data_IF_187488826661
#
_entry.id   IF_187488826661
#
_cell.length_a   1.000
_cell.length_b   1.000
_cell.length_c   1.000
_cell.angle_alpha   90.00
_cell.angle_beta   90.00
_cell.angle_gamma   90.00
#
_symmetry.space_group_name_H-M   'P 1'
#
loop_
_entity.id
_entity.type
_entity.pdbx_description
1 polymer ?
#
# COMPACT_ATOMS: atom_id res chain seq x y z
N UNK A 1 -16.05 21.57 1.22
CA UNK A 1 -14.61 21.72 0.51
C UNK A 1 -14.60 21.54 -0.87
N UNK A 2 -13.81 22.39 -1.54
CA UNK A 2 -13.79 22.25 -2.98
C UNK A 2 -12.61 21.05 -3.32
N UNK A 3 -12.80 20.94 -4.77
CA UNK A 3 -11.60 19.72 -5.12
C UNK A 3 -10.21 19.93 -5.13
N UNK A 4 -10.33 21.28 -5.73
CA UNK A 4 -8.51 21.85 -5.38
C UNK A 4 -8.13 22.28 -3.71
N UNK A 5 -8.93 22.42 -2.93
CA UNK A 5 -8.36 22.68 -1.40
C UNK A 5 -8.41 20.78 -1.26
N UNK A 6 -9.41 20.22 -1.27
CA UNK A 6 -9.00 18.60 -1.23
C UNK A 6 -7.58 18.18 -1.66
N UNK A 7 -7.62 18.00 -3.33
CA UNK A 7 -5.97 17.84 -3.34
C UNK A 7 -5.40 18.59 -2.53
N UNK A 8 -4.86 19.80 -2.59
CA UNK A 8 -4.07 20.47 -1.88
C UNK A 8 -3.70 19.94 -0.35
N UNK A 9 -4.81 20.04 0.95
CA UNK A 9 -4.37 19.14 1.75
C UNK A 9 -4.02 17.70 1.54
N UNK A 10 -4.64 16.87 0.77
CA UNK A 10 -4.17 15.32 0.92
C UNK A 10 -2.63 15.38 0.01
N UNK A 11 -2.29 16.01 -1.12
CA UNK A 11 -0.80 16.55 -1.52
C UNK A 11 -0.03 16.39 -0.30
N UNK A 12 -0.43 18.03 0.56
CA UNK A 12 0.50 18.29 2.03
C UNK A 12 0.66 16.63 3.13
N UNK A 13 -0.78 16.01 3.47
CA UNK A 13 -0.41 15.05 4.05
C UNK A 13 0.60 14.29 3.53
N UNK A 14 0.28 13.34 2.24
CA UNK A 14 0.79 12.23 1.53
C UNK A 14 2.65 12.79 1.43
N UNK A 15 3.08 13.93 1.13
CA UNK A 15 4.11 14.33 1.81
C UNK A 15 4.99 14.50 2.52
N UNK A 16 3.82 15.23 3.98
CA UNK A 16 4.44 14.72 5.30
C UNK A 16 4.87 13.71 5.63
N UNK A 17 3.46 12.59 5.79
CA UNK A 17 4.09 11.07 5.92
C UNK A 17 5.35 10.68 5.12
N UNK A 18 5.52 10.94 3.34
CA UNK A 18 6.40 9.97 3.11
C UNK A 18 7.90 10.74 3.60
N UNK A 19 8.08 11.91 4.29
CA UNK A 19 9.13 13.00 4.71
C UNK A 19 9.29 11.99 6.22
N UNK A 20 8.69 11.68 6.99
CA UNK A 20 8.72 11.37 7.80
C UNK A 20 8.46 9.30 8.03
N UNK A 21 8.46 9.21 6.91
CA UNK A 21 8.99 7.53 6.42
C UNK A 21 10.12 7.69 6.08
N UNK A 22 10.75 8.62 5.40
CA UNK A 22 12.04 8.46 4.55
C UNK A 22 13.13 8.82 5.77
N UNK A 23 13.07 9.57 6.72
CA UNK A 23 13.66 9.80 8.16
C UNK A 23 13.55 8.96 8.78
N UNK A 24 12.63 7.82 9.55
CA UNK A 24 12.22 6.56 9.36
C UNK A 24 13.68 5.67 8.96
N UNK A 25 13.21 5.94 7.59
CA UNK A 25 14.07 4.72 7.15
C UNK A 25 15.83 5.52 6.79
N UNK A 26 16.64 6.23 7.30
CA UNK A 26 17.86 6.43 7.46
C UNK A 26 17.89 5.90 8.84
N UNK A 27 17.41 5.59 9.93
CA UNK A 27 17.69 4.85 10.95
C UNK A 27 17.71 3.15 10.94
N UNK A 28 18.63 2.59 11.71
CA UNK A 28 18.93 1.43 11.89
C UNK A 28 17.71 0.51 12.40
N UNK A 29 17.28 -0.77 11.89
CA UNK A 29 16.65 -1.44 12.21
C UNK A 29 16.55 -1.93 13.72
N UNK A 30 15.41 -2.12 14.11
CA UNK A 30 15.26 -1.99 15.74
C UNK A 30 15.40 -1.20 16.70
N UNK A 31 16.06 0.16 15.71
CA UNK A 31 16.31 1.77 16.43
C UNK A 31 14.32 2.00 17.52
N UNK A 32 14.12 2.52 18.42
CA UNK A 32 13.48 2.19 18.74
C UNK A 32 12.09 3.48 18.40
N UNK A 33 13.12 4.31 17.41
CA UNK A 33 12.59 5.89 17.11
C UNK A 33 12.12 5.78 15.93
N UNK A 34 12.89 4.52 14.98
CA UNK A 34 11.78 4.19 14.18
C UNK A 34 10.71 3.58 13.93
N UNK A 35 10.34 2.55 14.59
CA UNK A 35 8.85 1.88 14.70
C UNK A 35 8.10 3.07 15.05
N UNK A 36 8.37 3.90 15.77
CA UNK A 36 7.35 5.23 16.34
C UNK A 36 7.80 6.08 15.34
N UNK A 37 8.21 6.09 14.48
CA UNK A 37 8.01 7.62 13.18
C UNK A 37 7.05 6.29 12.67
N UNK A 38 7.34 5.49 12.04
CA UNK A 38 6.05 4.35 10.96
C UNK A 38 4.72 4.45 11.58
N UNK A 39 4.79 4.16 12.83
CA UNK A 39 3.45 4.60 14.05
C UNK A 39 2.65 5.75 13.62
N UNK A 40 3.75 6.73 13.84
CA UNK A 40 3.28 8.15 13.84
C UNK A 40 2.67 8.55 12.36
N UNK A 41 3.52 8.10 11.02
CA UNK A 41 2.86 8.07 9.87
C UNK A 41 1.62 7.38 9.65
N UNK A 42 1.46 6.37 10.17
CA UNK A 42 0.24 5.26 10.48
C UNK A 42 -0.87 6.27 10.86
N UNK A 43 -0.54 6.74 11.99
CA UNK A 43 -1.81 7.48 12.67
C UNK A 43 -1.99 8.48 12.12
N UNK A 44 -1.51 9.54 11.05
CA UNK A 44 -1.61 10.21 10.35
C UNK A 44 -2.82 9.54 9.24
N UNK A 45 -2.11 9.02 8.21
CA UNK A 45 -3.29 8.40 6.67
C UNK A 45 -4.18 7.56 7.86
N UNK A 46 -4.74 7.31 9.04
CA UNK A 46 -5.67 6.93 9.40
C UNK A 46 -6.60 7.95 9.85
N UNK A 47 -6.22 8.85 10.74
CA UNK A 47 -7.02 9.87 10.82
C UNK A 47 -7.56 11.14 9.94
N UNK A 48 -6.66 10.81 8.77
CA UNK A 48 -7.31 11.21 7.59
C UNK A 48 -8.56 11.40 6.66
N UNK A 49 -9.24 12.23 6.52
CA UNK A 49 -10.21 12.64 5.62
C UNK A 49 -9.89 11.27 4.37
N UNK A 50 -11.00 10.52 4.71
CA UNK A 50 -11.39 10.15 2.92
C UNK A 50 -11.35 10.87 2.07
N UNK A 51 -10.80 10.10 0.64
CA UNK A 51 -10.15 11.34 -0.38
C UNK A 51 -11.16 10.98 -1.73
N UNK A 52 -12.11 11.67 -2.43
CA UNK A 52 -12.50 11.28 -3.58
C UNK A 52 -11.71 10.99 -4.72
N UNK A 53 -12.57 10.48 -5.65
CA UNK A 53 -11.87 9.32 -6.76
C UNK A 53 -11.63 10.46 -7.86
N UNK A 54 -11.70 11.50 -7.85
CA UNK A 54 -11.31 12.63 -8.82
C UNK A 54 -10.09 13.05 -8.12
N UNK A 55 -9.41 13.50 -7.06
CA UNK A 55 -9.13 14.11 -6.38
C UNK A 55 -7.62 12.49 -6.19
N UNK A 56 -7.49 11.42 -5.72
CA UNK A 56 -6.84 10.44 -6.02
C UNK A 56 -6.76 10.04 -7.38
N UNK A 57 -7.73 10.41 -8.68
CA UNK A 57 -6.70 10.26 -10.02
C UNK A 57 -5.47 11.36 -10.43
N UNK A 58 -5.77 12.66 -10.09
CA UNK A 58 -4.85 13.58 -10.38
C UNK A 58 -3.28 13.14 -9.08
N UNK A 59 -3.55 12.58 -7.83
CA UNK A 59 -2.82 12.38 -7.34
C UNK A 59 -2.05 10.88 -8.03
N UNK A 60 -2.91 10.29 -8.41
CA UNK A 60 -1.75 9.04 -8.97
C UNK A 60 -1.55 9.23 -10.73
N UNK A 61 -1.77 10.78 -10.62
CA UNK A 61 -1.49 10.39 -12.55
C UNK A 61 -2.58 9.31 -13.29
N UNK A 62 -3.79 9.49 -12.92
CA UNK A 62 -4.74 8.33 -13.64
C UNK A 62 -5.82 8.80 -14.19
N UNK A 63 -6.86 8.35 -14.86
CA UNK A 63 -8.54 8.93 -15.46
C UNK A 63 -9.31 8.57 -14.05
N UNK A 64 -10.07 9.24 -13.73
CA UNK A 64 -11.25 8.99 -12.15
C UNK A 64 -11.84 7.76 -13.07
N UNK A 65 -12.17 7.30 -14.48
CA UNK A 65 -13.06 6.13 -14.37
C UNK A 65 -12.01 5.04 -14.22
N UNK A 66 -10.34 4.95 -14.40
CA UNK A 66 -8.99 4.12 -14.31
C UNK A 66 -9.46 3.84 -12.27
N UNK A 67 -9.04 5.10 -11.73
CA UNK A 67 -9.65 5.11 -9.99
C UNK A 67 -10.19 3.68 -9.38
N UNK A 68 -11.68 4.41 -10.17
CA UNK A 68 -13.17 3.55 -9.74
C UNK A 68 -13.21 2.65 -10.20
N UNK A 69 -12.26 1.66 -11.25
CA UNK A 69 -12.39 0.51 -11.48
C UNK A 69 -10.97 0.29 -10.78
N UNK A 70 -9.97 0.39 -10.35
CA UNK A 70 -9.13 0.01 -9.25
C UNK A 70 -9.94 -0.25 -8.11
N UNK A 71 -10.43 0.74 -7.18
CA UNK A 71 -11.39 0.65 -6.02
C UNK A 71 -12.63 -0.56 -6.59
N UNK A 72 -13.07 -0.84 -7.72
CA UNK A 72 -13.79 -2.23 -7.83
C UNK A 72 -13.00 -3.39 -7.79
N UNK A 73 -12.26 -3.24 -8.82
CA UNK A 73 -10.79 -4.45 -8.54
C UNK A 73 -10.26 -4.85 -7.15
N UNK A 74 -11.03 -3.94 -6.26
CA UNK A 74 -10.36 -3.85 -4.77
C UNK A 74 -8.45 -3.47 -4.74
N UNK A 75 -8.06 -3.26 -5.50
CA UNK A 75 -6.34 -2.38 -5.55
C UNK A 75 -6.48 -0.92 -4.49
N UNK A 76 -7.86 -0.30 -4.83
CA UNK A 76 -7.64 1.17 -4.09
C UNK A 76 -9.20 0.38 -2.68
N UNK A 77 -9.02 0.63 -1.53
CA UNK A 77 -10.00 0.82 -0.71
C UNK A 77 -10.79 1.63 -0.20
N UNK A 78 -12.21 1.45 -0.79
CA UNK A 78 -13.45 2.34 -0.58
C UNK A 78 -13.69 2.21 1.32
N UNK A 79 -13.87 3.65 1.75
CA UNK A 79 -14.00 3.91 3.64
C UNK A 79 -15.45 4.16 3.48
N UNK A 80 -15.95 4.76 2.34
CA UNK A 80 -17.03 5.54 2.23
C UNK A 80 -18.25 5.15 0.84
N UNK A 81 -18.95 4.73 0.96
CA UNK A 81 -20.03 4.30 -0.74
C UNK A 81 -21.08 5.30 -1.01
N UNK A 82 -21.86 6.08 0.54
CA UNK A 82 -23.08 6.97 0.45
C UNK A 82 -22.96 7.97 1.05
N UNK A 83 -23.10 9.14 0.90
CA UNK A 83 -23.51 9.65 -0.45
C UNK A 83 -22.78 9.78 -1.93
N UNK A 84 -21.57 9.82 -1.32
CA UNK A 84 -20.55 10.15 -2.12
C UNK A 84 -19.21 8.76 -2.11
N UNK A 85 -18.70 7.81 -3.07
CA UNK A 85 -17.85 7.09 -3.06
C UNK A 85 -15.94 7.56 -2.52
N UNK A 86 -15.91 7.24 -1.91
CA UNK A 86 -14.11 7.89 -0.86
C UNK A 86 -13.32 6.79 -0.55
N UNK A 87 -12.43 7.26 -1.06
CA UNK A 87 -11.11 6.08 -1.09
C UNK A 87 -10.14 6.44 0.26
N UNK A 88 -9.97 5.27 0.76
CA UNK A 88 -9.08 4.95 2.36
C UNK A 88 -7.83 5.80 2.11
N UNK A 89 -6.99 6.53 2.80
CA UNK A 89 -5.67 7.80 2.79
C UNK A 89 -4.62 6.73 2.23
N UNK A 90 -4.87 5.67 3.56
CA UNK A 90 -3.50 4.73 3.54
C UNK A 90 -2.97 3.78 2.06
N UNK A 91 -4.21 3.63 1.81
CA UNK A 91 -4.23 2.81 0.52
C UNK A 91 -3.77 3.64 -0.29
N UNK A 92 -4.07 4.80 -0.80
CA UNK A 92 -4.04 5.83 -2.02
C UNK A 92 -2.55 5.96 -1.67
N UNK A 93 -1.82 5.81 -0.38
CA UNK A 93 -0.74 6.67 -0.19
C UNK A 93 0.27 5.22 -0.55
N UNK A 94 0.12 4.00 -0.58
CA UNK A 94 0.35 2.70 -0.88
C UNK A 94 0.67 2.87 -2.76
N UNK A 95 -0.53 2.91 -2.81
CA UNK A 95 -0.31 2.42 -3.78
C UNK A 95 -0.04 3.54 -4.89
N UNK A 96 0.08 5.26 -4.68
CA UNK A 96 0.85 6.31 -5.05
C UNK A 96 2.53 5.78 -5.37
N UNK A 97 3.04 4.81 -3.98
CA UNK A 97 4.35 4.64 -4.27
C UNK A 97 4.81 3.81 -5.01
N UNK A 98 3.89 2.78 -5.17
CA UNK A 98 4.38 1.56 -6.01
C UNK A 98 4.01 2.29 -7.38
N UNK A 99 2.66 3.00 -7.97
CA UNK A 99 3.32 3.54 -9.46
C UNK A 99 3.78 4.37 -9.27
N UNK A 100 4.58 5.45 -8.99
CA UNK A 100 5.71 6.39 -9.10
C UNK A 100 7.00 4.96 -9.23
N UNK A 101 6.85 4.11 -8.47
CA UNK A 101 8.63 3.48 -8.65
C UNK A 101 7.89 2.39 -10.17
N UNK A 102 6.99 2.03 -10.44
CA UNK A 102 6.91 1.10 -11.41
C UNK A 102 6.77 2.19 -12.48
N UNK A 103 6.50 3.48 -12.81
CA UNK A 103 6.79 4.60 -13.57
C UNK A 103 8.25 4.98 -13.62
N UNK A 104 8.79 4.84 -12.50
CA UNK A 104 10.36 5.37 -12.68
C UNK A 104 11.24 4.24 -13.20
N UNK A 105 10.76 2.94 -13.09
CA UNK A 105 11.83 1.67 -13.84
C UNK A 105 10.92 1.65 -15.52
N UNK A 106 10.27 2.67 -16.19
CA UNK A 106 9.73 3.14 -17.58
C UNK A 106 8.90 2.06 -17.26
N UNK A 107 7.73 0.79 -16.65
CA UNK A 107 6.99 0.43 -17.02
C UNK A 107 5.59 0.87 -16.70
N UNK A 108 4.83 0.81 -17.87
CA UNK A 108 3.42 2.05 -17.64
C UNK A 108 1.94 0.81 -18.92
N UNK A 109 2.57 -0.33 -19.31
CA UNK A 109 1.49 -1.19 -19.71
C UNK A 109 1.44 -2.27 -18.65
N UNK A 110 0.32 -2.62 -18.77
CA UNK A 110 -0.37 -3.52 -17.17
C UNK A 110 0.04 -3.29 -15.94
N UNK A 111 0.09 -1.78 -15.92
CA UNK A 111 0.07 -1.30 -14.26
C UNK A 111 -0.85 -1.69 -13.23
N UNK A 112 -2.22 -1.82 -13.43
CA UNK A 112 -3.03 -2.22 -12.62
C UNK A 112 -2.42 -3.56 -11.99
N UNK A 113 -2.30 -4.58 -13.10
CA UNK A 113 -1.55 -6.05 -12.73
C UNK A 113 -0.31 -6.31 -11.64
N UNK A 114 0.48 -5.57 -12.14
CA UNK A 114 2.13 -5.10 -11.33
C UNK A 114 1.59 -4.29 -10.21
N UNK A 115 0.70 -3.44 -9.68
CA UNK A 115 0.40 -3.14 -8.61
C UNK A 115 -0.01 -4.13 -7.77
N UNK A 116 -1.45 -4.52 -7.91
CA UNK A 116 -2.05 -6.07 -7.63
C UNK A 116 -0.73 -7.02 -7.12
N UNK A 117 -0.10 -7.50 -8.05
CA UNK A 117 0.99 -8.18 -7.87
C UNK A 117 1.94 -7.83 -6.69
N UNK A 118 2.19 -6.65 -6.37
CA UNK A 118 2.89 -6.15 -5.61
C UNK A 118 2.58 -6.06 -3.93
N UNK A 119 1.41 -5.43 -4.53
CA UNK A 119 0.39 -5.37 -2.64
C UNK A 119 -0.08 -6.88 -2.38
N UNK A 120 -0.13 -7.93 -2.78
CA UNK A 120 -0.28 -9.44 -3.15
C UNK A 120 1.03 -9.63 -2.62
N UNK A 121 2.24 -9.51 -3.34
CA UNK A 121 3.38 -10.00 -2.40
C UNK A 121 4.07 -9.03 -1.41
N UNK A 122 3.53 -7.77 -0.72
CA UNK A 122 3.35 -7.40 0.58
C UNK A 122 2.67 -8.01 1.51
N UNK A 123 1.36 -8.00 1.09
CA UNK A 123 0.40 -8.71 1.91
C UNK A 123 0.76 -10.28 2.24
N UNK A 124 1.83 -11.11 1.57
CA UNK A 124 2.22 -12.59 1.87
C UNK A 124 3.40 -12.16 2.81
N UNK A 125 4.35 -11.42 3.08
CA UNK A 125 5.15 -11.19 3.74
C UNK A 125 4.79 -10.64 5.15
N UNK A 126 4.18 -9.53 4.77
CA UNK A 126 3.16 -9.51 5.97
C UNK A 126 2.98 -10.55 7.24
N UNK A 127 2.29 -11.79 6.58
CA UNK A 127 2.17 -12.78 7.32
C UNK A 127 3.18 -13.76 8.04
N UNK A 128 2.95 -13.41 9.25
CA UNK A 128 3.79 -13.77 10.49
C UNK A 128 4.04 -15.26 10.12
N UNK A 129 2.59 -16.27 9.68
CA UNK A 129 3.89 -17.87 9.37
C UNK A 129 4.15 -17.84 8.15
N UNK A 130 4.24 -16.96 7.08
CA UNK A 130 5.39 -17.05 6.15
C UNK A 130 7.03 -16.52 6.37
N UNK A 131 6.48 -15.64 7.18
CA UNK A 131 8.44 -15.66 8.07
C UNK A 131 8.72 -16.43 8.66
N UNK A 132 8.03 -17.48 9.57
CA UNK A 132 8.28 -18.54 9.90
C UNK A 132 8.63 -19.61 9.39
N UNK A 133 7.91 -19.48 8.35
CA UNK A 133 8.23 -20.52 6.67
C UNK A 133 9.67 -20.23 6.10
N UNK A 134 9.90 -19.12 5.96
CA UNK A 134 10.91 -18.41 5.01
C UNK A 134 11.84 -18.81 5.89
N UNK A 135 12.23 -18.39 7.44
CA UNK A 135 13.51 -19.21 8.20
C UNK A 135 13.77 -20.40 8.60
N UNK A 136 12.62 -21.16 8.38
CA UNK A 136 12.92 -22.80 8.29
C UNK A 136 13.45 -22.97 6.85
N UNK A 137 13.26 -22.11 5.62
CA UNK A 137 13.31 -22.62 4.55
C UNK A 137 15.14 -22.33 4.84
N UNK A 138 15.38 -20.81 4.89
CA UNK A 138 16.89 -20.50 5.18
C UNK A 138 17.63 -21.49 6.17
N UNK A 139 16.90 -22.10 7.32
CA UNK A 139 17.56 -23.11 8.47
C UNK A 139 17.67 -24.61 7.58
N UNK A 140 17.03 -24.41 6.42
CA UNK A 140 17.34 -26.07 5.53
C UNK A 140 15.89 -27.00 6.44
N UNK A 141 14.76 -26.42 7.30
CA UNK A 141 14.01 -27.46 7.65
C UNK A 141 12.83 -27.55 7.09
N UNK A 142 12.42 -26.64 5.98
CA UNK A 142 11.17 -26.70 5.00
C UNK A 142 10.81 -28.09 4.58
N UNK A 143 9.71 -28.73 4.54
CA UNK A 143 9.11 -29.55 4.40
C UNK A 143 8.48 -29.62 3.46
N UNK A 144 9.01 -30.40 1.90
CA UNK A 144 8.29 -30.26 0.67
C UNK A 144 7.22 -31.14 0.61
N UNK A 145 6.22 -30.38 0.34
CA UNK A 145 5.02 -31.17 0.20
C UNK A 145 4.55 -31.31 -1.19
N UNK A 146 5.02 -32.48 -1.75
CA UNK A 146 4.23 -32.53 -3.10
C UNK A 146 3.02 -33.10 -3.41
N UNK A 147 2.03 -32.27 -4.06
CA UNK A 147 0.83 -33.00 -4.46
C UNK A 147 0.77 -34.31 -4.86
N UNK A 148 0.01 -35.02 -3.60
CA UNK A 148 -0.05 -36.47 -3.63
C UNK A 148 -0.01 -37.05 -2.09
N UNK A 149 1.22 -36.15 -1.45
CA UNK A 149 1.57 -36.60 -0.12
C UNK A 149 0.81 -36.83 0.80
N UNK A 150 0.01 -37.63 1.48
CA UNK A 150 -0.83 -37.69 2.86
C UNK A 150 -0.10 -37.82 3.49
N UNK A 151 0.10 -36.89 4.59
CA UNK A 151 0.92 -36.63 5.91
C UNK A 151 0.30 -37.62 7.08
N UNK A 152 0.66 -38.78 7.56
CA UNK A 152 -0.06 -39.87 8.58
C UNK A 152 0.26 -39.22 10.35
N UNK A 153 -0.81 -39.06 10.51
CA UNK A 153 -0.84 -38.33 12.27
C UNK A 153 0.11 -38.99 13.20
#
# INVERSE_FOLDING_TARGET
MSVAAEREQTERLLANVEAIEEVAGTLPSGAPGRDKLYDVADDLLASATPIRPVVAADLLELTEKTVRAWASEGVLVVSEQEPTMRLEPRRVHEVLHLVREIRRIGRTRGLLDEVHRRLSDQALLEREDLAVSLEEVVRGEGTVVRPGTTIPE
#
